data_IF_269355513350
#
_entry.id   IF_269355513350
#
_cell.length_a   1.000
_cell.length_b   1.000
_cell.length_c   1.000
_cell.angle_alpha   90.00
_cell.angle_beta   90.00
_cell.angle_gamma   90.00
#
_symmetry.space_group_name_H-M   'P 1'
#
loop_
_entity.id
_entity.type
_entity.pdbx_description
1 polymer ?
#
# COMPACT_ATOMS: atom_id res chain seq x y z
N UNK A 1 1.22 -14.46 41.88
CA UNK A 1 1.31 -13.22 41.74
C UNK A 1 1.22 -13.14 40.02
N UNK A 2 -0.56 -13.06 39.71
CA UNK A 2 -1.05 -13.27 38.16
C UNK A 2 -0.99 -11.95 37.41
N UNK A 3 -0.20 -11.50 36.96
CA UNK A 3 0.10 -9.82 36.29
C UNK A 3 -0.85 -10.20 35.09
N UNK A 4 -2.02 -8.85 35.31
CA UNK A 4 -2.72 -8.25 34.85
C UNK A 4 -2.17 -7.71 33.67
N UNK A 5 -2.43 -8.36 32.40
CA UNK A 5 -1.86 -7.45 30.92
C UNK A 5 -3.59 -6.92 30.49
N UNK A 6 -3.50 -5.27 31.06
CA UNK A 6 -4.51 -4.49 30.52
C UNK A 6 -4.57 -4.19 28.93
N UNK A 7 -5.85 -5.11 28.91
CA UNK A 7 -6.36 -4.59 27.29
C UNK A 7 -6.95 -3.08 27.37
N UNK A 8 -6.09 -2.03 26.45
CA UNK A 8 -6.83 -1.26 26.19
C UNK A 8 -7.56 -0.78 25.44
N UNK A 9 -9.24 -1.34 25.13
CA UNK A 9 -9.53 -1.03 24.18
C UNK A 9 -10.27 0.52 23.81
N UNK A 10 -9.82 0.93 22.93
CA UNK A 10 -10.69 2.46 22.44
C UNK A 10 -11.72 2.11 21.81
N UNK A 11 -13.03 2.44 23.07
CA UNK A 11 -14.18 2.42 22.54
C UNK A 11 -15.35 3.64 21.66
N UNK A 12 -15.41 3.53 20.33
CA UNK A 12 -16.08 3.99 19.79
C UNK A 12 -17.95 4.43 19.87
N UNK A 13 -18.84 5.01 20.71
CA UNK A 13 -20.04 4.98 20.87
C UNK A 13 -20.17 5.97 19.37
N UNK A 14 -21.57 4.78 18.62
CA UNK A 14 -22.32 5.90 17.83
C UNK A 14 -23.58 5.37 17.57
N UNK A 15 -24.66 6.30 17.39
CA UNK A 15 -25.48 6.50 17.83
C UNK A 15 -26.33 5.83 16.18
N UNK A 16 -27.07 5.39 16.30
CA UNK A 16 -27.70 4.66 15.00
C UNK A 16 -29.13 4.84 15.57
N UNK A 17 -29.76 4.57 14.49
CA UNK A 17 -31.58 4.68 14.75
C UNK A 17 -31.89 4.95 15.64
N UNK A 18 -31.34 6.27 17.02
CA UNK A 18 -32.03 6.39 17.55
C UNK A 18 -31.39 5.63 19.38
N UNK A 19 -30.41 4.51 18.59
CA UNK A 19 -30.00 3.70 19.95
C UNK A 19 -28.34 3.34 19.70
N UNK A 20 -28.09 3.37 21.59
CA UNK A 20 -26.31 3.38 21.32
C UNK A 20 -25.81 2.20 21.11
N UNK A 21 -25.27 2.20 20.08
CA UNK A 21 -24.10 0.60 19.72
C UNK A 21 -22.75 1.29 20.43
N UNK A 22 -22.27 0.11 20.54
CA UNK A 22 -20.57 0.65 21.34
C UNK A 22 -19.68 -0.46 20.53
N UNK A 23 -19.36 -0.06 19.58
CA UNK A 23 -17.99 -0.82 19.01
C UNK A 23 -16.88 -0.71 19.69
N UNK A 24 -15.90 -1.69 19.73
CA UNK A 24 -15.09 -2.38 20.37
C UNK A 24 -14.02 -2.20 19.00
N UNK A 25 -12.90 -1.39 18.48
CA UNK A 25 -12.54 -1.14 17.95
C UNK A 25 -11.01 -1.95 18.19
N UNK A 26 -10.37 -2.31 17.12
CA UNK A 26 -8.96 -3.30 17.73
C UNK A 26 -8.16 -1.68 17.69
N UNK A 27 -7.04 -1.87 18.76
CA UNK A 27 -6.45 -0.85 19.42
C UNK A 27 -5.40 -0.59 17.82
N UNK A 28 -4.77 -0.04 17.23
CA UNK A 28 -4.18 0.60 16.15
C UNK A 28 -2.73 -0.55 15.95
N UNK A 29 -2.75 -0.58 17.71
CA UNK A 29 -1.51 -1.68 17.52
C UNK A 29 -1.24 -3.01 17.21
N UNK A 30 -2.80 -3.24 17.58
CA UNK A 30 -3.24 -4.96 16.97
C UNK A 30 -3.54 -5.36 15.20
N UNK A 31 -3.47 -4.02 14.66
CA UNK A 31 -3.47 -3.73 13.49
C UNK A 31 -2.29 -4.23 12.74
N UNK A 32 -1.20 -4.43 13.08
CA UNK A 32 0.34 -4.49 12.56
C UNK A 32 1.23 -5.32 13.71
N UNK A 33 1.06 -6.78 12.83
CA UNK A 33 1.89 -7.52 13.28
C UNK A 33 3.14 -8.28 12.65
N UNK A 34 4.39 -8.31 13.35
CA UNK A 34 5.25 -8.53 12.56
C UNK A 34 5.54 -8.15 10.83
N UNK A 35 5.09 -6.19 10.94
CA UNK A 35 5.12 -5.98 9.77
C UNK A 35 4.07 -6.04 8.96
N UNK A 36 3.18 -6.75 9.17
CA UNK A 36 2.04 -7.35 8.65
C UNK A 36 0.56 -6.66 8.94
N UNK A 37 0.01 -6.19 8.09
CA UNK A 37 -1.35 -5.71 8.37
C UNK A 37 -2.36 -6.95 8.75
N UNK A 38 -2.64 -7.00 9.89
CA UNK A 38 -3.66 -8.35 10.15
C UNK A 38 -4.97 -8.79 9.62
N UNK A 39 -5.40 -7.64 9.16
CA UNK A 39 -7.10 -7.79 8.15
C UNK A 39 -6.11 -7.73 6.93
N UNK A 40 -5.53 -7.85 6.21
CA UNK A 40 -5.37 -7.82 5.41
C UNK A 40 -4.74 -9.22 4.30
N UNK A 41 -5.55 -9.50 2.96
CA UNK A 41 -5.09 -10.84 2.59
C UNK A 41 -3.73 -10.97 2.07
N UNK A 42 -2.49 -11.81 2.79
CA UNK A 42 -1.56 -12.43 3.15
C UNK A 42 -0.78 -13.13 1.55
N UNK A 43 0.16 -12.33 1.07
CA UNK A 43 0.30 -13.21 0.07
C UNK A 43 1.93 -12.87 -0.01
N UNK A 44 3.08 -14.06 0.13
CA UNK A 44 4.29 -13.92 -0.08
C UNK A 44 4.79 -13.85 -1.21
N UNK A 45 5.15 -12.50 -1.49
CA UNK A 45 5.75 -12.57 -2.77
C UNK A 45 7.59 -13.21 -2.80
N UNK A 46 8.02 -13.44 -3.68
CA UNK A 46 9.26 -13.81 -3.88
C UNK A 46 10.04 -12.40 -4.05
N UNK A 47 9.73 -11.18 -4.20
CA UNK A 47 10.13 -10.25 -5.26
C UNK A 47 10.59 -9.03 -4.22
N UNK A 48 11.47 -9.55 -3.45
CA UNK A 48 11.82 -8.43 -2.52
C UNK A 48 13.06 -9.02 -1.65
N UNK A 49 14.04 -7.95 -0.78
CA UNK A 49 14.96 -8.40 -0.18
C UNK A 49 15.27 -7.25 1.24
N UNK A 50 16.57 -7.62 1.67
CA UNK A 50 16.32 -6.60 3.16
C UNK A 50 17.08 -5.45 2.54
N UNK A 51 16.40 -4.45 3.71
CA UNK A 51 16.38 -2.99 3.47
C UNK A 51 18.03 -3.17 4.26
N UNK A 52 18.43 -2.09 3.38
CA UNK A 52 20.09 -1.51 3.81
C UNK A 52 20.16 -1.01 5.07
N UNK A 53 18.68 -0.23 5.57
CA UNK A 53 18.55 -0.29 7.07
C UNK A 53 17.30 -0.17 7.25
N UNK A 54 16.91 -0.82 7.87
CA UNK A 54 15.45 -1.61 8.46
C UNK A 54 15.15 -0.29 9.42
N UNK A 55 15.55 0.30 10.17
CA UNK A 55 15.24 1.63 11.01
C UNK A 55 14.68 2.81 9.65
N UNK A 56 15.08 3.31 8.29
CA UNK A 56 14.91 4.27 7.90
C UNK A 56 13.72 3.81 7.03
N UNK A 57 12.47 4.01 7.58
CA UNK A 57 11.33 3.64 6.74
C UNK A 57 10.56 4.90 6.76
N UNK A 58 11.00 5.97 5.67
CA UNK A 58 10.66 7.20 6.01
C UNK A 58 10.02 8.01 4.83
N UNK A 59 9.43 7.26 4.02
CA UNK A 59 8.68 7.83 2.52
C UNK A 59 7.57 6.95 2.30
N UNK A 60 6.53 7.05 1.54
CA UNK A 60 4.96 6.48 1.36
C UNK A 60 4.95 7.05 0.04
N UNK A 61 5.00 5.76 -0.93
CA UNK A 61 4.83 5.84 -2.55
C UNK A 61 3.88 5.63 -3.22
N UNK A 62 2.69 5.97 -3.25
CA UNK A 62 1.37 5.70 -4.21
C UNK A 62 1.88 5.54 -5.69
N UNK A 63 0.79 4.47 -5.68
CA UNK A 63 1.19 4.19 -7.39
C UNK A 63 -0.26 3.63 -7.65
N UNK A 64 -0.63 2.70 -9.23
CA UNK A 64 -1.27 2.93 -9.76
C UNK A 64 -0.99 1.33 -10.56
N UNK A 65 -1.83 0.10 -10.57
CA UNK A 65 -1.79 -0.93 -11.12
C UNK A 65 -2.78 -1.62 -11.71
N UNK A 66 -2.93 -2.17 -13.06
CA UNK A 66 -3.89 -2.77 -13.82
C UNK A 66 -3.54 -3.86 -14.47
N UNK A 67 -3.60 -5.15 -14.63
CA UNK A 67 -2.86 -6.02 -15.82
C UNK A 67 -4.10 -7.12 -16.30
N UNK A 68 -4.83 -6.63 -17.53
CA UNK A 68 -4.70 -6.14 -18.36
C UNK A 68 -4.75 -4.77 -17.92
N UNK A 69 -3.98 -3.55 -18.57
CA UNK A 69 -4.12 -2.12 -18.35
C UNK A 69 -5.53 -1.51 -18.62
N UNK A 70 -6.00 -0.84 -17.34
CA UNK A 70 -7.69 -0.88 -17.52
C UNK A 70 -8.57 -2.22 -16.92
N UNK A 71 -8.12 -2.78 -16.71
CA UNK A 71 -9.17 -4.33 -16.61
C UNK A 71 -8.80 -4.33 -15.10
N UNK A 72 -10.04 -4.75 -14.25
CA UNK A 72 -9.91 -4.41 -12.88
C UNK A 72 -10.75 -5.91 -12.55
N UNK A 73 -10.07 -6.62 -11.46
CA UNK A 73 -10.25 -7.47 -10.63
C UNK A 73 -10.04 -8.68 -11.63
N UNK A 74 -8.78 -8.81 -11.81
CA UNK A 74 -8.20 -10.03 -12.84
C UNK A 74 -6.84 -10.68 -11.64
N UNK A 75 -6.44 -11.84 -11.70
CA UNK A 75 -5.47 -12.90 -10.76
C UNK A 75 -4.27 -11.82 -11.12
N UNK A 76 -3.84 -11.11 -12.28
CA UNK A 76 -2.51 -11.05 -13.42
C UNK A 76 -1.89 -10.32 -12.62
N UNK A 77 -2.29 -8.90 -11.30
CA UNK A 77 -1.58 -8.08 -10.82
C UNK A 77 -0.86 -9.41 -9.73
N UNK A 78 -1.55 -10.29 -8.85
CA UNK A 78 -0.78 -10.83 -7.69
C UNK A 78 0.08 -11.51 -8.69
N UNK A 79 -0.27 -12.51 -9.93
CA UNK A 79 0.58 -13.39 -10.48
C UNK A 79 1.61 -12.57 -10.45
N UNK A 80 1.86 -11.37 -11.07
CA UNK A 80 3.36 -10.72 -11.59
C UNK A 80 3.96 -10.59 -10.34
N UNK A 81 3.04 -10.40 -9.24
CA UNK A 81 3.85 -9.97 -7.58
C UNK A 81 4.30 -11.11 -7.37
N UNK A 82 3.88 -12.74 -7.39
CA UNK A 82 4.01 -13.88 -7.01
C UNK A 82 5.52 -14.44 -8.09
N UNK A 83 5.24 -13.54 -8.93
CA UNK A 83 6.37 -14.12 -10.26
C UNK A 83 5.96 -15.32 -11.06
N UNK A 84 4.38 -15.55 -11.37
CA UNK A 84 3.86 -16.52 -11.86
C UNK A 84 2.91 -16.01 -12.89
N UNK A 85 3.29 -15.05 -13.48
CA UNK A 85 2.35 -14.41 -14.36
C UNK A 85 3.16 -15.00 -15.74
N UNK A 86 1.62 -15.71 -16.36
CA UNK A 86 1.87 -16.04 -17.78
C UNK A 86 2.37 -15.24 -18.96
N UNK A 87 3.46 -14.73 -19.53
CA UNK A 87 3.58 -13.87 -20.55
C UNK A 87 2.62 -14.41 -21.74
N UNK A 88 2.01 -15.37 -21.97
CA UNK A 88 1.37 -15.82 -22.93
C UNK A 88 -0.18 -15.80 -22.71
N UNK A 89 -0.63 -14.72 -21.47
CA UNK A 89 -2.03 -15.27 -20.75
C UNK A 89 -2.57 -13.92 -21.19
N UNK A 90 -1.85 -12.71 -22.27
CA UNK A 90 -2.46 -11.97 -22.91
C UNK A 90 -1.33 -11.25 -23.74
N UNK A 91 -1.76 -10.69 -24.96
CA UNK A 91 -0.58 -9.49 -25.70
C UNK A 91 0.06 -8.77 -25.15
N UNK A 92 0.01 -8.10 -23.85
CA UNK A 92 0.05 -7.07 -23.40
C UNK A 92 1.25 -7.31 -22.52
N UNK A 93 1.03 -8.91 -22.24
CA UNK A 93 1.79 -9.49 -20.91
C UNK A 93 3.59 -9.63 -21.85
N UNK A 94 3.56 -9.74 -22.90
CA UNK A 94 5.18 -9.85 -23.29
C UNK A 94 6.18 -8.95 -22.67
N UNK A 95 6.14 -8.12 -22.76
CA UNK A 95 7.01 -7.22 -22.05
C UNK A 95 7.39 -7.14 -20.76
N UNK A 96 6.02 -7.78 -20.28
CA UNK A 96 6.60 -8.41 -18.47
C UNK A 96 7.45 -9.99 -18.26
N UNK A 97 7.58 -10.78 -19.63
CA UNK A 97 8.31 -11.85 -19.38
C UNK A 97 9.68 -11.52 -18.52
N UNK A 98 9.78 -12.52 -17.28
CA UNK A 98 11.03 -12.40 -16.42
C UNK A 98 10.81 -11.08 -15.34
N UNK A 99 10.16 -10.29 -15.73
CA UNK A 99 9.87 -9.29 -14.65
C UNK A 99 9.67 -9.48 -13.24
N UNK A 100 11.21 -8.94 -12.59
CA UNK A 100 10.62 -9.10 -11.12
C UNK A 100 10.07 -8.36 -10.24
N UNK A 101 9.28 -8.26 -10.04
CA UNK A 101 8.55 -6.48 -9.39
C UNK A 101 7.29 -7.14 -8.17
N UNK A 102 7.14 -5.78 -7.06
CA UNK A 102 6.35 -6.46 -5.97
C UNK A 102 5.96 -4.88 -5.27
N UNK A 103 4.96 -4.71 -4.50
CA UNK A 103 4.69 -3.89 -4.31
C UNK A 103 4.80 -4.22 -2.46
N UNK A 104 4.11 -3.37 -1.30
CA UNK A 104 3.50 -3.72 -0.24
C UNK A 104 2.75 -4.24 0.45
N UNK A 105 1.98 -3.42 -0.77
CA UNK A 105 -0.14 -3.75 -0.59
C UNK A 105 -0.63 -3.28 -2.15
N UNK A 106 -1.58 -4.07 -2.42
CA UNK A 106 -2.64 -3.42 -3.39
C UNK A 106 -3.83 -3.29 -2.83
N UNK A 107 -4.02 -2.12 -3.12
CA UNK A 107 -5.70 -1.99 -2.63
C UNK A 107 -7.07 -2.21 -3.85
N UNK A 108 -8.12 -2.99 -4.24
CA UNK A 108 -8.47 -3.43 -4.93
C UNK A 108 -9.59 -2.78 -5.39
N UNK A 109 -10.05 -2.21 -6.60
CA UNK A 109 -11.58 -1.43 -6.65
C UNK A 109 -12.58 -1.36 -5.54
N UNK A 110 -12.81 -2.77 -4.88
CA UNK A 110 -13.87 -2.93 -3.92
C UNK A 110 -13.45 -2.78 -2.48
N UNK A 111 -11.91 -2.00 -2.77
CA UNK A 111 -11.02 -1.91 -0.88
C UNK A 111 -10.67 -2.84 -0.37
N UNK A 112 -10.84 -4.11 -0.86
CA UNK A 112 -10.09 -5.23 -0.51
C UNK A 112 -8.47 -4.86 -0.75
N UNK A 113 -7.61 -5.33 0.41
CA UNK A 113 -6.51 -4.76 1.00
C UNK A 113 -5.59 -6.47 0.55
N UNK A 114 -4.24 -6.13 0.00
CA UNK A 114 -3.77 -7.83 -0.41
C UNK A 114 -2.42 -7.35 0.47
N UNK A 115 -1.57 -7.85 0.77
CA UNK A 115 0.07 -7.51 1.18
C UNK A 115 0.18 -8.74 0.96
N UNK A 116 1.67 -7.95 0.51
CA UNK A 116 2.58 -9.17 -0.50
C UNK A 116 4.06 -8.89 0.29
N UNK A 117 4.62 -7.89 0.72
CA UNK A 117 6.02 -7.59 0.95
C UNK A 117 5.61 -7.11 2.90
N UNK A 118 6.37 -7.66 3.47
CA UNK A 118 6.10 -7.21 4.95
C UNK A 118 7.04 -5.56 4.71
N UNK A 119 6.32 -4.39 5.79
CA UNK A 119 6.74 -3.19 5.50
C UNK A 119 8.32 -3.06 6.15
N UNK A 120 9.24 -3.97 6.87
CA UNK A 120 9.87 -4.09 7.15
C UNK A 120 11.41 -4.77 6.06
N UNK A 121 11.08 -5.27 5.25
CA UNK A 121 11.86 -5.61 3.69
C UNK A 121 11.33 -4.47 2.92
N UNK A 122 12.19 -4.87 1.84
CA UNK A 122 11.98 -3.70 0.89
C UNK A 122 11.91 -4.56 -0.89
N UNK A 123 10.40 -4.24 -0.72
CA UNK A 123 9.78 -4.00 -1.96
C UNK A 123 10.14 -3.19 -3.10
N UNK A 124 10.43 -4.00 -4.22
CA UNK A 124 10.64 -3.83 -5.52
C UNK A 124 9.49 -2.67 -6.22
N UNK A 125 9.34 -1.56 -5.38
CA UNK A 125 8.35 -1.18 -6.87
C UNK A 125 8.40 0.41 -7.56
N UNK A 126 9.46 0.88 -6.96
CA UNK A 126 10.19 2.39 -7.32
C UNK A 126 10.91 2.38 -8.41
N UNK A 127 12.20 1.45 -8.86
CA UNK A 127 12.56 0.83 -9.69
C UNK A 127 14.14 2.50 -9.66
N UNK A 128 13.84 3.19 -10.67
CA UNK A 128 15.37 4.00 -10.66
C UNK A 128 14.47 5.26 -10.28
N UNK A 129 15.13 5.82 -8.92
CA UNK A 129 14.14 7.05 -8.53
C UNK A 129 14.99 7.70 -7.61
N UNK A 130 14.80 8.83 -7.23
CA UNK A 130 15.02 10.02 -6.52
C UNK A 130 13.85 10.59 -5.97
N UNK A 131 14.13 10.83 -4.31
CA UNK A 131 13.51 11.94 -2.94
C UNK A 131 14.22 12.58 -2.49
N UNK A 132 14.25 14.24 -2.43
CA UNK A 132 14.99 14.94 -1.90
C UNK A 132 16.50 14.37 -2.12
N UNK A 133 17.12 14.29 -3.15
CA UNK A 133 18.79 14.07 -3.45
C UNK A 133 18.93 12.39 -3.25
N UNK A 134 17.94 11.69 -2.54
CA UNK A 134 18.15 10.72 -2.06
C UNK A 134 18.10 9.69 -3.47
N UNK A 135 18.74 8.98 -3.76
CA UNK A 135 18.81 7.74 -4.88
C UNK A 135 18.23 6.37 -4.11
N UNK A 136 17.20 5.18 -4.87
CA UNK A 136 16.95 4.29 -4.40
C UNK A 136 15.70 4.36 -3.57
N UNK A 137 14.64 4.94 -3.97
CA UNK A 137 13.12 4.88 -3.24
C UNK A 137 12.82 3.53 -2.82
N UNK A 138 13.00 2.78 -2.86
CA UNK A 138 13.32 1.28 -2.53
C UNK A 138 13.95 1.07 -1.57
N UNK A 139 14.69 1.74 -1.16
CA UNK A 139 15.55 1.44 0.01
C UNK A 139 15.17 1.67 1.42
N UNK A 140 14.01 3.01 1.21
CA UNK A 140 13.56 3.51 2.79
C UNK A 140 11.74 4.05 1.94
N UNK A 141 11.56 4.02 1.08
CA UNK A 141 9.82 3.84 1.25
C UNK A 141 9.31 2.34 1.21
N UNK A 142 7.53 2.55 1.25
CA UNK A 142 6.79 1.58 1.36
C UNK A 142 6.16 1.83 0.15
N UNK A 143 5.70 1.22 -0.44
CA UNK A 143 4.65 1.24 -2.38
C UNK A 143 3.58 0.53 -1.58
N UNK A 144 2.42 1.59 -1.92
CA UNK A 144 1.31 1.12 -2.38
C UNK A 144 0.75 1.10 -3.13
N UNK A 145 -0.01 0.13 -3.62
CA UNK A 145 -0.36 -0.01 -5.25
C UNK A 145 -2.04 0.48 -5.63
N UNK A 146 -2.63 1.09 -5.96
CA UNK A 146 -4.43 1.56 -5.82
C UNK A 146 -4.41 0.56 -7.97
N UNK A 147 -5.69 -0.62 -7.17
CA UNK A 147 -5.61 -1.13 -8.91
C UNK A 147 -6.39 0.22 -9.50
N UNK A 148 -6.12 0.27 -10.36
CA UNK A 148 -6.64 1.62 -11.60
C UNK A 148 -5.50 1.65 -12.85
N UNK A 149 -5.26 3.08 -13.30
CA UNK A 149 -4.81 3.72 -14.65
C UNK A 149 -4.35 5.21 -13.91
N UNK A 150 -3.22 5.51 -14.43
CA UNK A 150 -2.89 6.87 -14.19
C UNK A 150 -3.99 8.08 -14.80
N UNK A 151 -4.94 7.53 -15.36
CA UNK A 151 -6.20 8.29 -16.47
C UNK A 151 -7.26 8.36 -15.32
N UNK A 152 -7.58 6.62 -15.22
CA UNK A 152 -8.85 6.63 -13.84
C UNK A 152 -9.33 6.68 -12.74
N UNK A 153 -10.42 7.20 -12.34
CA UNK A 153 -10.85 7.82 -11.12
C UNK A 153 -10.83 6.91 -10.01
N UNK A 154 -10.57 6.57 -8.80
CA UNK A 154 -10.04 5.47 -7.76
C UNK A 154 -11.43 5.81 -6.95
N UNK A 155 -11.82 4.63 -6.45
CA UNK A 155 -13.01 4.59 -5.87
C UNK A 155 -13.19 5.00 -4.25
N UNK A 156 -14.37 5.73 -3.94
CA UNK A 156 -14.40 5.75 -2.10
C UNK A 156 -13.69 4.85 -1.79
N UNK A 157 -14.14 3.64 -1.75
CA UNK A 157 -13.28 2.37 -0.99
C UNK A 157 -11.80 2.80 -0.91
N UNK A 158 -11.31 2.61 -2.24
CA UNK A 158 -9.99 2.81 -1.81
C UNK A 158 -9.32 4.05 -1.53
N UNK A 159 -10.05 5.20 -0.94
CA UNK A 159 -9.56 6.28 -0.92
C UNK A 159 -9.48 5.82 0.95
N UNK A 160 -10.78 5.55 1.05
CA UNK A 160 -10.79 4.68 2.85
C UNK A 160 -9.92 3.96 3.36
N UNK A 161 -9.40 2.70 2.55
CA UNK A 161 -8.77 1.84 2.69
C UNK A 161 -7.03 2.51 2.85
N UNK A 162 -6.84 3.40 1.81
CA UNK A 162 -5.75 3.72 1.90
C UNK A 162 -5.63 4.73 3.17
N UNK A 163 -6.34 5.56 3.14
CA UNK A 163 -6.35 6.74 4.71
C UNK A 163 -6.32 5.82 5.84
N UNK A 164 -6.74 4.74 6.12
CA UNK A 164 -6.61 3.53 7.19
C UNK A 164 -5.22 2.93 7.25
N UNK A 165 -4.50 2.80 5.77
CA UNK A 165 -3.13 1.72 5.91
C UNK A 165 -2.34 3.09 6.20
N UNK A 166 -2.84 4.48 5.58
CA UNK A 166 -1.60 5.44 5.68
C UNK A 166 -1.57 5.95 7.05
N UNK A 167 -2.76 6.09 8.38
CA UNK A 167 -2.52 6.12 9.55
C UNK A 167 -2.01 5.14 10.22
N UNK A 168 -2.27 3.76 10.16
CA UNK A 168 -1.58 2.72 10.97
C UNK A 168 -0.36 2.74 10.64
N UNK A 169 0.81 2.99 9.22
CA UNK A 169 1.61 3.49 9.33
C UNK A 169 2.44 4.81 9.64
N UNK A 170 1.55 5.73 10.10
CA UNK A 170 2.07 6.98 9.91
C UNK A 170 2.62 6.62 12.09
N UNK A 171 1.09 6.17 12.58
CA UNK A 171 1.66 5.37 13.77
C UNK A 171 3.03 4.73 14.43
N UNK A 172 3.20 3.42 13.14
CA UNK A 172 4.34 2.40 13.62
C UNK A 172 5.57 3.32 12.78
N UNK A 173 5.61 3.78 12.12
CA UNK A 173 7.18 4.13 11.22
C UNK A 173 7.26 5.74 11.39
N UNK A 174 7.74 6.10 12.52
CA UNK A 174 7.97 7.52 13.26
C UNK A 174 8.39 8.73 12.40
N UNK A 175 9.56 7.81 11.23
CA UNK A 175 10.36 8.61 10.34
C UNK A 175 9.31 9.13 9.12
N UNK A 176 8.20 8.11 9.04
CA UNK A 176 7.32 8.66 8.04
C UNK A 176 6.13 10.07 8.65
N UNK A 177 6.23 10.62 7.70
CA UNK A 177 5.12 11.95 8.23
C UNK A 177 4.34 12.29 6.82
N UNK A 178 3.16 12.90 7.19
CA UNK A 178 2.49 13.47 5.59
C UNK A 178 2.92 13.96 4.76
N UNK A 179 4.20 15.05 4.87
CA UNK A 179 5.06 15.41 3.74
C UNK A 179 5.79 14.77 2.95
N UNK A 180 6.37 13.30 3.46
CA UNK A 180 6.42 12.29 3.03
C UNK A 180 5.59 11.05 2.33
N UNK A 181 4.31 11.71 1.86
CA UNK A 181 3.37 10.68 0.67
C UNK A 181 3.30 11.69 -0.02
N UNK A 182 3.69 10.46 -1.95
CA UNK A 182 4.05 11.20 -2.71
C UNK A 182 3.63 9.87 -3.91
N UNK A 183 3.41 10.65 -4.96
CA UNK A 183 3.52 10.15 -6.20
C UNK A 183 4.31 9.16 -6.84
N UNK A 184 4.60 8.10 -7.17
CA UNK A 184 5.92 7.65 -7.89
C UNK A 184 5.92 8.39 -9.14
N UNK A 185 5.31 9.37 -10.09
CA UNK A 185 5.34 10.34 -11.03
C UNK A 185 6.41 11.06 -10.61
N UNK A 186 6.30 11.72 -9.21
CA UNK A 186 6.95 12.42 -8.51
C UNK A 186 8.49 12.37 -7.92
N UNK A 187 8.55 10.85 -7.85
CA UNK A 187 10.21 10.09 -7.90
C UNK A 187 10.87 9.96 -8.79
N UNK A 188 10.37 9.43 -9.74
CA UNK A 188 10.76 9.01 -11.49
C UNK A 188 9.90 10.04 -12.53
N UNK A 189 10.45 11.69 -12.85
CA UNK A 189 9.62 12.55 -13.80
C UNK A 189 10.32 11.99 -14.68
N UNK A 190 9.23 11.39 -16.00
CA UNK A 190 9.36 11.60 -17.12
C UNK A 190 9.65 9.85 -17.76
N UNK A 191 9.81 8.82 -16.83
CA UNK A 191 9.54 7.65 -16.42
C UNK A 191 8.16 7.52 -15.94
N UNK A 192 7.77 7.94 -15.10
CA UNK A 192 6.56 7.26 -14.45
C UNK A 192 5.26 8.33 -14.53
N UNK A 193 4.46 8.00 -14.45
CA UNK A 193 2.59 8.75 -14.27
C UNK A 193 1.47 8.58 -13.33
N UNK A 194 2.17 6.94 -12.86
CA UNK A 194 1.11 6.71 -11.54
C UNK A 194 1.48 7.51 -10.25
N UNK A 195 0.25 7.54 -9.50
CA UNK A 195 -1.16 7.57 -9.37
C UNK A 195 -1.90 8.37 -10.60
N UNK A 196 -1.38 9.12 -11.24
CA UNK A 196 -1.71 10.13 -12.52
C UNK A 196 -2.67 11.33 -11.72
N UNK A 197 -3.37 11.80 -12.76
CA UNK A 197 -4.24 12.41 -13.24
C UNK A 197 -5.63 12.49 -12.55
N UNK A 198 -6.08 10.86 -12.12
CA UNK A 198 -7.48 10.61 -11.80
C UNK A 198 -7.24 10.20 -10.07
N UNK A 199 -5.65 10.65 -9.61
CA UNK A 199 -5.69 10.60 -8.32
C UNK A 199 -5.97 11.74 -7.39
N UNK A 200 -6.90 11.88 -6.75
CA UNK A 200 -7.21 13.12 -5.68
C UNK A 200 -6.47 13.47 -4.51
N UNK A 201 -5.58 13.94 -4.74
CA UNK A 201 -4.57 14.54 -3.47
C UNK A 201 -5.20 15.42 -3.03
N UNK A 202 -5.74 15.99 -2.87
CA UNK A 202 -6.64 17.12 -1.81
C UNK A 202 -7.05 16.03 -0.91
N UNK A 203 -8.23 15.06 -1.56
CA UNK A 203 -9.08 14.55 -0.82
C UNK A 203 -8.33 13.71 -0.13
N UNK A 204 -7.07 13.04 -0.36
CA UNK A 204 -6.97 11.79 0.31
C UNK A 204 -5.77 12.55 1.28
N UNK A 205 -5.06 14.22 1.24
CA UNK A 205 -3.99 13.91 2.29
C UNK A 205 -5.11 14.83 3.39
N UNK A 206 -6.20 15.44 3.19
CA UNK A 206 -7.10 16.63 3.78
C UNK A 206 -7.56 15.21 5.06
N UNK A 207 -8.02 13.51 4.54
CA UNK A 207 -8.66 12.68 5.70
C UNK A 207 -7.66 12.51 6.62
N UNK A 208 -6.22 12.50 6.46
CA UNK A 208 -4.98 12.18 6.98
C UNK A 208 -4.66 13.58 8.12
#
# INVERSE_FOLDING_TARGET
>A
MLTHIGFTFLQTIRILGGKLYRFVEPVKSEQLKNHKITHAIQHASPHFDERPDESDISLLVIHCISLPEGEYGTPYVKDLFMGELQSNAHPDFAPLEGLRVSAHCVIRRDGTLEQYVPFDKRAWHAGQSRYCGRKRCNDFSIGIELEGTDQSAYTDKQYQCLVEVTELLLTHYPKLNRRRIIGHEHIAPGRKTDPGSGFDWPRYLNQL
#
